data_IF_944990629753
#
_entry.id   IF_944990629753
#
_cell.length_a   1.000
_cell.length_b   1.000
_cell.length_c   1.000
_cell.angle_alpha   90.00
_cell.angle_beta   90.00
_cell.angle_gamma   90.00
#
_symmetry.space_group_name_H-M   'P 1'
#
loop_
_entity.id
_entity.type
_entity.pdbx_description
1 polymer ?
#
# COMPACT_ATOMS: atom_id res chain seq x y z
N UNK A 1 -36.30 14.77 -3.64
CA UNK A 1 -35.00 14.84 -2.24
C UNK A 1 -33.82 13.47 -2.74
N UNK A 2 -32.87 13.87 -3.32
CA UNK A 2 -31.99 13.59 -3.93
C UNK A 2 -30.64 12.88 -2.90
N UNK A 3 -30.99 11.66 -2.77
CA UNK A 3 -29.98 10.63 -2.06
C UNK A 3 -28.50 10.57 -2.31
N UNK A 4 -27.99 11.69 -1.70
CA UNK A 4 -26.17 11.87 -1.51
C UNK A 4 -25.38 10.50 -0.66
N UNK A 5 -25.90 9.34 -1.71
CA UNK A 5 -24.85 8.21 -1.12
C UNK A 5 -23.49 9.13 -1.00
N UNK A 6 -22.74 9.53 0.01
CA UNK A 6 -21.91 9.49 0.78
C UNK A 6 -20.91 8.51 0.30
N UNK A 7 -20.29 8.41 -0.53
CA UNK A 7 -19.24 7.52 -1.16
C UNK A 7 -18.37 7.54 0.58
N UNK A 8 -18.53 5.98 1.41
CA UNK A 8 -18.39 5.50 2.70
C UNK A 8 -16.69 5.33 1.72
N UNK A 9 -15.45 6.62 1.88
CA UNK A 9 -14.42 6.17 1.82
C UNK A 9 -13.97 5.36 2.83
N UNK A 10 -13.27 3.73 2.47
CA UNK A 10 -12.57 3.65 3.68
C UNK A 10 -11.60 3.94 4.27
N UNK A 11 -11.70 4.67 5.66
CA UNK A 11 -10.87 5.45 7.21
C UNK A 11 -9.81 4.28 7.12
N UNK A 12 -8.37 4.37 6.84
CA UNK A 12 -7.09 3.95 7.41
C UNK A 12 -7.76 4.08 9.33
N UNK A 13 -7.22 2.87 9.94
CA UNK A 13 -6.85 2.94 11.07
C UNK A 13 -5.68 3.86 11.54
N UNK A 14 -5.66 4.56 12.42
CA UNK A 14 -4.64 5.56 12.35
C UNK A 14 -3.49 5.38 13.01
N UNK A 15 -2.81 3.84 12.36
CA UNK A 15 -1.94 3.36 12.57
C UNK A 15 -0.59 3.59 11.89
N UNK A 16 0.48 4.08 13.59
CA UNK A 16 1.53 4.76 12.78
C UNK A 16 2.40 3.48 11.60
N UNK A 17 2.38 3.03 11.45
CA UNK A 17 3.02 1.32 10.20
C UNK A 17 2.20 2.59 8.83
N UNK A 18 1.04 3.09 9.13
CA UNK A 18 0.26 3.06 7.57
C UNK A 18 0.13 4.48 7.35
N UNK A 19 0.55 5.33 8.43
CA UNK A 19 1.26 7.24 8.10
C UNK A 19 2.40 7.27 7.10
N UNK A 20 3.00 6.38 6.42
CA UNK A 20 3.65 6.87 5.02
C UNK A 20 3.50 6.65 3.65
N UNK A 21 1.81 5.54 4.15
CA UNK A 21 1.11 5.82 2.80
C UNK A 21 -0.27 6.57 2.56
N UNK A 22 -0.66 6.90 4.09
CA UNK A 22 -1.41 7.42 4.08
C UNK A 22 -2.01 8.99 2.93
N UNK A 23 -1.04 9.63 2.60
CA UNK A 23 -1.14 10.26 1.55
C UNK A 23 -1.35 9.57 0.12
N UNK A 24 -0.85 8.59 -0.40
CA UNK A 24 -1.40 7.66 -1.57
C UNK A 24 -2.17 6.38 -1.61
N UNK A 25 -3.43 6.79 -1.01
CA UNK A 25 -4.06 5.56 -0.60
C UNK A 25 -4.65 5.26 -1.90
N UNK A 26 -4.84 6.23 -2.78
CA UNK A 26 -5.43 6.72 -3.94
C UNK A 26 -4.87 5.41 -5.17
N UNK A 27 -3.57 5.62 -4.88
CA UNK A 27 -2.60 5.13 -5.66
C UNK A 27 -2.15 3.22 -5.29
N UNK A 28 -2.17 2.56 -6.35
CA UNK A 28 -1.56 1.06 -5.90
C UNK A 28 -0.58 0.77 -5.04
N UNK A 29 0.32 1.63 -4.73
CA UNK A 29 1.31 1.23 -3.33
C UNK A 29 0.09 1.07 -2.10
N UNK A 30 -0.31 2.23 -1.29
CA UNK A 30 -1.64 2.54 -0.58
C UNK A 30 -2.15 1.42 -0.62
N UNK A 31 -2.90 0.99 -1.63
CA UNK A 31 -4.19 -0.11 -1.63
C UNK A 31 -3.10 -1.31 -1.22
N UNK A 32 -2.22 -1.96 -1.65
CA UNK A 32 -1.23 -3.22 -1.43
C UNK A 32 -0.62 -2.43 -0.29
N UNK A 33 -0.51 -1.64 1.00
CA UNK A 33 0.35 -1.25 1.84
C UNK A 33 -0.93 -1.90 3.17
N UNK A 34 -2.49 -1.73 2.25
CA UNK A 34 -3.84 -2.22 3.15
C UNK A 34 -3.40 -3.43 3.64
N UNK A 35 -3.55 -4.30 1.95
CA UNK A 35 -3.41 -5.14 2.00
C UNK A 35 -2.30 -6.08 3.05
N UNK A 36 -1.28 -5.48 2.64
CA UNK A 36 0.10 -6.30 3.39
C UNK A 36 0.28 -6.08 4.86
N UNK A 37 -0.76 -5.02 5.65
CA UNK A 37 -0.93 -4.61 6.74
C UNK A 37 -1.87 -5.64 7.17
N UNK A 38 -3.32 -5.73 6.54
CA UNK A 38 -4.35 -7.00 6.99
C UNK A 38 -3.07 -8.04 7.16
N UNK A 39 -2.37 -8.67 6.05
CA UNK A 39 -1.78 -10.15 6.51
C UNK A 39 -1.14 -10.02 7.32
N UNK A 40 -0.29 -8.78 8.12
CA UNK A 40 0.33 -8.65 9.19
C UNK A 40 0.19 -8.92 10.74
N UNK A 41 -1.25 -7.61 10.64
CA UNK A 41 -1.93 -7.65 11.55
C UNK A 41 -2.90 -8.64 12.38
N UNK A 42 -3.59 -9.25 11.00
CA UNK A 42 -4.06 -10.68 11.13
C UNK A 42 -4.19 -11.83 11.26
N UNK A 43 -2.60 -12.31 11.01
CA UNK A 43 -1.84 -13.46 10.75
C UNK A 43 -2.02 -13.95 9.56
N UNK A 44 -2.35 -13.47 8.77
CA UNK A 44 -3.23 -14.14 7.78
C UNK A 44 -2.17 -15.37 6.41
N UNK A 45 -0.60 -14.80 6.64
CA UNK A 45 0.11 -15.02 5.95
C UNK A 45 1.68 -14.64 6.55
N UNK A 46 2.86 -14.69 6.03
CA UNK A 46 4.10 -14.30 5.84
C UNK A 46 4.29 -13.05 5.77
N UNK A 47 3.36 -12.43 5.01
CA UNK A 47 2.89 -11.06 3.96
C UNK A 47 4.63 -11.28 3.03
N UNK A 48 5.26 -12.08 2.93
CA UNK A 48 6.69 -12.03 1.80
C UNK A 48 6.23 -12.07 0.54
N UNK A 49 5.00 -12.28 -0.16
CA UNK A 49 4.61 -12.17 -1.59
C UNK A 49 4.77 -10.88 -2.00
N UNK A 50 4.24 -9.82 -1.32
CA UNK A 50 3.93 -8.74 -2.12
C UNK A 50 4.74 -7.60 -1.94
N UNK A 51 6.25 -7.92 -0.94
CA UNK A 51 7.52 -7.66 -1.17
C UNK A 51 8.28 -8.58 -2.49
N UNK A 52 8.42 -10.03 -2.75
CA UNK A 52 8.53 -10.18 -3.99
C UNK A 52 8.06 -9.92 -5.18
N UNK A 53 6.90 -9.73 -5.23
CA UNK A 53 6.27 -9.08 -6.07
C UNK A 53 6.59 -7.74 -6.67
N UNK A 54 7.05 -6.90 -6.31
CA UNK A 54 7.20 -5.45 -6.28
C UNK A 54 8.94 -5.69 -7.05
N UNK A 55 9.86 -6.26 -5.97
CA UNK A 55 11.05 -6.98 -7.05
C UNK A 55 11.16 -7.41 -8.55
N UNK A 56 9.97 -8.24 -8.55
CA UNK A 56 9.56 -8.47 -10.32
C UNK A 56 9.09 -7.11 -11.20
N UNK A 57 8.87 -6.32 -10.66
CA UNK A 57 8.34 -4.88 -11.25
C UNK A 57 9.32 -4.73 -12.26
N UNK A 58 9.13 -4.01 -13.41
CA UNK A 58 9.98 -3.80 -14.37
C UNK A 58 10.54 -2.51 -14.22
N UNK A 59 12.07 -2.48 -14.49
CA UNK A 59 12.84 -1.09 -14.38
C UNK A 59 13.22 -0.61 -15.69
N UNK A 60 11.61 0.50 -15.90
CA UNK A 60 11.78 0.24 -17.45
C UNK A 60 11.20 2.32 -17.08
N UNK A 61 11.76 3.25 -18.03
CA UNK A 61 11.53 4.66 -18.09
C UNK A 61 10.36 4.98 -17.95
N UNK A 62 9.38 4.03 -19.25
CA UNK A 62 8.35 4.26 -19.67
C UNK A 62 7.15 3.92 -18.38
N UNK A 63 8.02 2.86 -17.61
CA UNK A 63 6.80 2.71 -16.58
C UNK A 63 7.13 2.47 -15.10
N UNK A 64 7.73 4.05 -14.90
CA UNK A 64 8.39 3.96 -13.64
C UNK A 64 7.80 3.56 -11.94
N UNK A 65 8.09 2.99 -11.73
CA UNK A 65 7.69 2.53 -10.05
C UNK A 65 7.37 3.49 -9.82
N UNK A 66 7.65 4.67 -9.56
CA UNK A 66 7.36 5.88 -8.92
C UNK A 66 5.64 6.02 -9.24
N UNK A 67 4.75 5.48 -10.57
CA UNK A 67 3.83 6.15 -10.80
C UNK A 67 2.86 4.80 -9.65
N UNK A 68 3.40 4.35 -9.37
CA UNK A 68 2.30 3.16 -8.11
C UNK A 68 2.21 3.83 -6.88
N UNK A 69 2.90 5.04 -6.65
CA UNK A 69 2.59 5.87 -5.42
C UNK A 69 3.81 5.28 -4.61
N UNK A 70 4.67 4.41 -4.92
CA UNK A 70 5.38 4.47 -3.71
C UNK A 70 6.39 5.48 -3.65
N UNK A 71 7.17 5.74 -2.00
CA UNK A 71 8.23 6.38 -1.38
C UNK A 71 9.49 5.93 -2.36
N UNK A 72 10.16 6.32 -2.34
CA UNK A 72 11.79 5.67 -2.86
C UNK A 72 12.21 4.70 -2.11
N UNK A 73 12.34 5.22 -0.68
CA UNK A 73 13.07 4.42 0.46
C UNK A 73 11.48 3.29 1.13
N UNK A 74 11.04 3.27 0.32
CA UNK A 74 9.35 1.88 0.45
C UNK A 74 9.94 0.37 0.96
N UNK A 75 10.99 0.01 0.64
CA UNK A 75 11.59 -0.85 1.06
C UNK A 75 12.26 -1.19 2.94
N UNK A 76 12.81 0.28 3.35
CA UNK A 76 13.24 0.53 4.72
C UNK A 76 11.89 0.63 5.17
N UNK A 77 10.44 0.58 4.84
CA UNK A 77 9.27 0.61 5.46
C UNK A 77 9.05 -0.59 6.68
N UNK A 78 8.52 -0.93 8.17
CA UNK A 78 8.43 -1.42 8.87
C UNK A 78 7.47 -2.94 8.54
N UNK A 79 6.72 -2.11 7.45
CA UNK A 79 5.73 -3.30 6.64
C UNK A 79 6.12 -3.75 5.46
N UNK A 80 7.32 -3.66 5.00
CA UNK A 80 7.69 -3.84 3.77
C UNK A 80 8.91 -4.83 4.26
N UNK A 81 9.75 -4.23 4.80
CA UNK A 81 10.81 -5.24 5.49
C UNK A 81 10.46 -6.85 5.49
N UNK A 82 11.12 -7.62 4.68
CA UNK A 82 11.25 -8.97 4.82
C UNK A 82 12.41 -9.93 5.58
#
# INVERSE_FOLDING_TARGET
MFNRVYDIKPKLNNDVRLAPVAEGMNRVFGQLSLIQYLHRQLELSPADRLPKLFDTYPHNPIVPFSRIGAPDNWRELPLWRV
#
